data_IF_886811855542
#
_entry.id   IF_886811855542
#
_cell.length_a   1.000
_cell.length_b   1.000
_cell.length_c   1.000
_cell.angle_alpha   90.00
_cell.angle_beta   90.00
_cell.angle_gamma   90.00
#
_symmetry.space_group_name_H-M   'P 1'
#
loop_
_entity.id
_entity.type
_entity.pdbx_description
1 polymer ?
#
# COMPACT_ATOMS: atom_id res chain seq x y z
N UNK A 1 31.49 -25.53 -3.01
CA UNK A 1 31.29 -23.96 -3.54
C UNK A 1 30.30 -24.13 -4.11
N UNK A 2 28.71 -23.94 -4.03
CA UNK A 2 27.49 -24.02 -4.22
C UNK A 2 26.56 -23.13 -5.42
N UNK A 3 25.61 -23.22 -6.03
CA UNK A 3 25.40 -22.24 -7.15
C UNK A 3 24.79 -20.71 -6.17
N UNK A 4 24.74 -21.01 -5.26
CA UNK A 4 24.15 -19.55 -4.40
C UNK A 4 25.40 -18.69 -4.80
N UNK A 5 26.39 -19.39 -4.30
CA UNK A 5 27.92 -18.14 -4.43
C UNK A 5 27.81 -17.46 -5.35
N UNK A 6 27.82 -18.00 -6.77
CA UNK A 6 27.66 -17.57 -8.26
C UNK A 6 27.05 -16.77 -8.01
N UNK A 7 25.71 -16.33 -7.64
CA UNK A 7 24.32 -15.42 -7.58
C UNK A 7 24.98 -13.69 -7.08
N UNK A 8 25.28 -14.34 -5.76
CA UNK A 8 25.76 -13.93 -4.93
C UNK A 8 27.23 -12.54 -5.25
N UNK A 9 27.70 -13.49 -6.05
CA UNK A 9 29.43 -12.81 -6.78
C UNK A 9 28.95 -12.21 -8.08
N UNK A 10 28.22 -12.70 -9.08
CA UNK A 10 27.29 -11.86 -9.98
C UNK A 10 26.68 -10.48 -9.60
N UNK A 11 25.82 -10.25 -8.64
CA UNK A 11 25.28 -8.93 -8.11
C UNK A 11 26.25 -8.20 -7.41
N UNK A 12 27.58 -8.62 -6.70
CA UNK A 12 28.62 -8.08 -6.46
C UNK A 12 29.28 -7.33 -7.79
N UNK A 13 29.25 -8.31 -8.57
CA UNK A 13 30.31 -7.76 -9.68
C UNK A 13 29.64 -6.77 -11.08
N UNK A 14 28.19 -7.08 -10.93
CA UNK A 14 27.44 -6.08 -11.76
C UNK A 14 27.17 -4.90 -11.33
N UNK A 15 26.58 -4.86 -9.83
CA UNK A 15 25.58 -3.71 -9.05
C UNK A 15 26.64 -3.09 -7.88
N UNK A 16 27.84 -3.73 -7.53
CA UNK A 16 28.81 -2.95 -6.70
C UNK A 16 28.09 -3.39 -6.01
N UNK A 17 26.95 -4.23 -5.00
CA UNK A 17 26.24 -4.01 -4.34
C UNK A 17 26.20 -5.63 -3.61
N UNK A 18 26.09 -5.86 -1.90
CA UNK A 18 26.27 -7.38 -1.48
C UNK A 18 25.02 -7.98 -1.81
N UNK A 19 24.59 -8.73 -2.16
CA UNK A 19 23.04 -9.66 -2.27
C UNK A 19 22.75 -9.52 -0.87
N UNK A 20 23.17 -9.71 -0.36
CA UNK A 20 22.93 -9.88 0.88
C UNK A 20 22.01 -8.47 1.43
N UNK A 21 22.02 -7.37 1.49
CA UNK A 21 21.51 -6.07 1.17
C UNK A 21 20.26 -6.02 0.16
N UNK A 22 20.65 -6.61 -1.14
CA UNK A 22 19.48 -6.76 -1.76
C UNK A 22 18.25 -7.83 -1.21
N UNK A 23 18.81 -8.71 -0.75
CA UNK A 23 17.94 -9.63 0.03
C UNK A 23 16.74 -8.85 1.14
N UNK A 24 17.87 -8.24 1.79
CA UNK A 24 17.16 -7.51 3.32
C UNK A 24 16.28 -6.28 2.94
N UNK A 25 16.51 -5.40 1.34
CA UNK A 25 15.77 -4.50 1.03
C UNK A 25 14.97 -5.13 0.37
N UNK A 26 14.61 -6.32 0.06
CA UNK A 26 13.37 -7.37 -0.47
C UNK A 26 12.33 -7.53 0.61
N UNK A 27 13.19 -7.69 1.80
CA UNK A 27 12.69 -8.28 2.88
C UNK A 27 11.89 -6.61 3.73
N UNK A 28 12.31 -6.04 3.74
CA UNK A 28 11.60 -4.43 4.17
C UNK A 28 10.47 -3.66 3.03
N UNK A 29 10.41 -3.93 1.72
CA UNK A 29 9.67 -3.60 0.73
C UNK A 29 8.60 -4.49 1.12
N UNK A 30 8.85 -5.75 1.34
CA UNK A 30 7.68 -6.73 1.67
C UNK A 30 6.76 -6.65 2.91
N UNK A 31 7.82 -6.63 3.91
CA UNK A 31 6.87 -5.56 5.22
C UNK A 31 6.80 -4.71 4.78
N UNK A 32 6.78 -3.35 4.47
CA UNK A 32 6.41 -2.06 4.20
C UNK A 32 4.61 -2.34 3.52
N UNK A 33 4.69 -3.22 2.43
CA UNK A 33 3.99 -3.57 1.52
C UNK A 33 2.85 -4.11 2.21
N UNK A 34 3.11 -5.25 2.82
CA UNK A 34 1.74 -6.06 3.70
C UNK A 34 1.78 -5.51 4.79
N UNK A 35 1.94 -4.85 5.33
CA UNK A 35 1.96 -3.83 6.60
C UNK A 35 0.78 -2.94 6.13
N UNK A 36 1.36 -2.19 5.19
CA UNK A 36 0.43 -1.02 4.60
C UNK A 36 -0.73 -1.65 3.78
N UNK A 37 -0.72 -2.60 3.17
CA UNK A 37 -1.87 -3.47 2.94
C UNK A 37 -2.84 -3.81 3.83
N UNK A 38 -2.22 -4.04 5.16
CA UNK A 38 -3.16 -5.01 5.98
C UNK A 38 -4.27 -3.51 6.36
N UNK A 39 -3.38 -2.36 6.92
CA UNK A 39 -3.90 -1.43 7.80
C UNK A 39 -4.83 -0.80 6.96
N UNK A 40 -4.37 -0.22 6.00
CA UNK A 40 -4.98 0.41 4.67
C UNK A 40 -6.25 -0.46 4.27
N UNK A 41 -6.36 -2.05 3.92
CA UNK A 41 -7.62 -2.34 3.89
C UNK A 41 -8.38 -2.58 4.88
N UNK A 42 -8.17 -2.84 5.85
CA UNK A 42 -8.93 -2.80 7.03
C UNK A 42 -9.64 -0.98 7.77
N UNK A 43 -8.95 -0.18 7.37
CA UNK A 43 -9.64 1.57 7.15
C UNK A 43 -10.26 1.73 5.97
N UNK A 44 -9.86 1.17 4.87
CA UNK A 44 -10.55 1.84 4.07
C UNK A 44 -11.63 0.74 3.10
N UNK A 45 -11.99 -0.76 3.81
CA UNK A 45 -12.81 -0.93 4.31
C UNK A 45 -14.37 -0.52 5.19
N UNK A 46 -14.14 -0.23 6.30
CA UNK A 46 -14.78 0.85 7.21
C UNK A 46 -15.33 2.11 6.40
N UNK A 47 -14.74 2.65 5.77
CA UNK A 47 -14.81 3.90 5.12
C UNK A 47 -15.69 3.57 3.89
N UNK A 48 -15.29 2.25 3.23
CA UNK A 48 -16.13 2.01 1.99
C UNK A 48 -17.52 1.88 2.05
N UNK A 49 -17.86 0.26 3.37
CA UNK A 49 -18.51 0.65 3.82
C UNK A 49 -19.77 1.65 4.28
N UNK A 50 -18.87 2.34 5.07
CA UNK A 50 -20.03 3.76 5.46
C UNK A 50 -20.18 4.73 3.89
N UNK A 51 -19.45 4.83 3.21
CA UNK A 51 -20.04 5.20 1.80
C UNK A 51 -20.95 4.39 0.98
N UNK A 52 -20.97 3.39 0.93
CA UNK A 52 -22.10 2.57 0.46
C UNK A 52 -23.46 2.64 0.94
N UNK A 53 -23.36 2.41 2.31
CA UNK A 53 -24.47 2.43 3.09
C UNK A 53 -25.18 4.01 3.48
N UNK A 54 -24.26 4.84 3.33
CA UNK A 54 -25.24 6.77 3.42
C UNK A 54 -25.22 6.89 2.34
N UNK A 55 -25.05 6.67 1.00
CA UNK A 55 -25.22 6.80 -0.81
C UNK A 55 -26.77 7.38 -0.77
N UNK A 56 -27.00 8.09 -1.65
CA UNK A 56 -28.76 8.52 -1.51
C UNK A 56 -29.42 7.12 -1.91
N UNK A 57 -28.84 6.04 -2.55
CA UNK A 57 -29.55 4.71 -2.89
C UNK A 57 -29.15 3.87 -1.76
N UNK A 58 -28.44 4.07 -1.04
CA UNK A 58 -28.21 3.41 0.65
C UNK A 58 -29.44 3.17 1.14
N UNK A 59 -28.97 2.29 2.25
CA UNK A 59 -30.15 2.19 3.59
C UNK A 59 -29.83 2.71 4.57
N UNK A 60 -29.23 3.88 5.01
CA UNK A 60 -29.15 5.11 5.36
C UNK A 60 -28.75 6.10 5.04
N UNK A 61 -30.19 7.26 4.08
CA UNK A 61 -29.66 8.05 3.79
C UNK A 61 -29.27 9.38 4.02
N UNK A 62 -27.98 9.71 4.01
CA UNK A 62 -27.62 10.72 5.11
C UNK A 62 -26.26 11.44 3.96
N UNK A 63 -26.98 12.30 3.31
CA UNK A 63 -26.37 13.22 1.68
C UNK A 63 -25.13 13.52 2.48
N UNK A 64 -25.24 14.30 4.11
CA UNK A 64 -24.30 15.03 4.91
C UNK A 64 -22.91 14.11 4.78
N UNK A 65 -23.01 13.08 5.59
CA UNK A 65 -21.98 12.03 5.67
C UNK A 65 -21.50 11.43 4.39
N UNK A 66 -22.60 11.08 3.77
CA UNK A 66 -21.84 10.70 2.13
C UNK A 66 -20.93 11.67 1.64
N UNK A 67 -21.90 12.89 1.54
CA UNK A 67 -21.05 13.99 0.82
C UNK A 67 -19.45 14.42 1.57
N UNK A 68 -19.40 14.22 2.64
CA UNK A 68 -17.76 14.67 3.86
C UNK A 68 -17.12 12.96 3.76
N UNK A 69 -17.24 11.87 3.57
CA UNK A 69 -16.51 10.92 3.07
C UNK A 69 -16.63 10.93 1.87
N UNK A 70 -17.24 10.82 1.16
CA UNK A 70 -16.52 10.87 -0.27
C UNK A 70 -15.29 12.01 -0.85
N UNK A 71 -15.60 12.95 -0.04
CA UNK A 71 -14.73 14.62 -0.17
C UNK A 71 -13.46 13.96 0.22
N UNK A 72 -13.07 13.19 1.28
CA UNK A 72 -12.06 12.95 2.04
C UNK A 72 -11.83 11.69 1.06
N UNK A 73 -12.20 11.12 0.71
CA UNK A 73 -12.14 9.67 -0.05
C UNK A 73 -11.26 10.05 -1.41
N UNK A 74 -12.09 11.26 -2.08
CA UNK A 74 -11.61 11.63 -3.27
C UNK A 74 -10.33 12.03 -3.00
N UNK A 75 -10.01 13.13 -2.33
CA UNK A 75 -8.86 14.13 -1.63
C UNK A 75 -7.83 12.79 -1.55
N UNK A 76 -7.98 12.12 -0.71
CA UNK A 76 -6.78 10.84 -0.46
C UNK A 76 -6.48 10.12 -1.87
N UNK A 77 -7.22 9.86 -2.88
CA UNK A 77 -7.44 8.82 -3.92
C UNK A 77 -6.38 9.93 -5.37
N UNK A 78 -6.82 11.81 -4.87
CA UNK A 78 -6.07 12.32 -5.70
C UNK A 78 -4.84 12.71 -5.68
N UNK A 79 -4.35 12.72 -4.57
CA UNK A 79 -2.97 13.34 -3.86
C UNK A 79 -2.08 12.38 -4.58
N UNK A 80 -1.13 12.51 -5.15
CA UNK A 80 0.25 11.38 -5.68
C UNK A 80 0.72 11.23 -4.63
N UNK A 81 1.06 10.29 -3.69
CA UNK A 81 1.97 9.83 -2.83
C UNK A 81 3.31 10.51 -2.70
N UNK A 82 3.90 11.07 -3.59
CA UNK A 82 5.04 11.80 -4.76
C UNK A 82 5.00 12.99 -3.66
N UNK A 83 4.19 13.58 -3.66
CA UNK A 83 3.72 15.23 -2.50
C UNK A 83 3.68 15.34 -1.01
N UNK A 84 3.03 13.94 -0.87
CA UNK A 84 3.07 13.67 0.81
C UNK A 84 4.50 13.26 1.91
#
# INVERSE_FOLDING_TARGET
MAGGDYLMDFFMQELGVPGSQLLLAAEQTLYMVFLSLFIGTVLGLVIAVTLVVTNPNGIVKNSIVYSITNTIVNIVRSVPFIIL
#
